data_IF_845454409269
#
_entry.id   IF_845454409269
#
_cell.length_a   1.000
_cell.length_b   1.000
_cell.length_c   1.000
_cell.angle_alpha   90.00
_cell.angle_beta   90.00
_cell.angle_gamma   90.00
#
_symmetry.space_group_name_H-M   'P 1'
#
loop_
_entity.id
_entity.type
_entity.pdbx_description
1 polymer ?
#
# COMPACT_ATOMS: atom_id res chain seq x y z
N UNK A 1 -2.64 -32.86 24.11
CA UNK A 1 -3.81 -32.92 23.28
C UNK A 1 -4.04 -31.52 22.29
N UNK A 2 -3.65 -31.67 21.20
CA UNK A 2 -3.46 -31.13 19.67
C UNK A 2 -4.02 -31.66 18.41
N UNK A 3 -3.92 -32.96 18.42
CA UNK A 3 -4.56 -34.24 17.43
C UNK A 3 -6.02 -34.52 17.39
N UNK A 4 -6.73 -34.11 18.35
CA UNK A 4 -8.33 -34.13 17.80
C UNK A 4 -8.66 -33.27 17.26
N UNK A 5 -8.40 -31.79 16.83
CA UNK A 5 -9.20 -30.82 16.57
C UNK A 5 -9.37 -30.94 14.51
N UNK A 6 -8.13 -31.86 14.03
CA UNK A 6 -8.10 -32.48 12.52
C UNK A 6 -9.45 -33.48 12.16
N UNK A 7 -10.08 -34.21 13.03
CA UNK A 7 -10.60 -35.16 12.51
C UNK A 7 -12.12 -34.45 11.58
N UNK A 8 -12.67 -33.30 11.93
CA UNK A 8 -13.72 -32.87 11.28
C UNK A 8 -13.88 -31.89 10.53
N UNK A 9 -12.47 -31.10 10.09
CA UNK A 9 -12.39 -30.44 9.27
C UNK A 9 -12.36 -30.57 7.69
N UNK A 10 -13.21 -30.54 6.98
CA UNK A 10 -12.95 -30.28 5.24
C UNK A 10 -11.51 -29.91 4.64
N UNK A 11 -11.28 -31.26 3.61
CA UNK A 11 -10.12 -30.92 3.61
C UNK A 11 -9.79 -29.38 2.74
N UNK A 12 -10.63 -28.80 1.90
CA UNK A 12 -10.98 -27.29 1.71
C UNK A 12 -10.57 -26.50 2.50
N UNK A 13 -10.86 -26.73 4.20
CA UNK A 13 -10.15 -25.83 5.21
C UNK A 13 -9.05 -26.12 5.84
N UNK A 14 -8.39 -27.55 5.82
CA UNK A 14 -6.89 -27.97 5.84
C UNK A 14 -6.22 -27.25 4.93
N UNK A 15 -6.29 -27.77 3.73
CA UNK A 15 -5.58 -26.57 2.89
C UNK A 15 -5.52 -25.52 2.73
N UNK A 16 -6.95 -24.30 2.87
CA UNK A 16 -7.15 -23.11 3.48
C UNK A 16 -5.87 -22.58 4.79
N UNK A 17 -6.40 -23.14 5.76
CA UNK A 17 -5.63 -22.55 6.95
C UNK A 17 -3.62 -23.13 6.83
N UNK A 18 -3.31 -24.20 5.76
CA UNK A 18 -1.84 -24.58 5.06
C UNK A 18 -1.76 -23.21 4.36
N UNK A 19 -2.34 -22.99 3.36
CA UNK A 19 -2.31 -21.68 2.59
C UNK A 19 -1.74 -20.68 3.13
N UNK A 20 -2.62 -20.18 4.14
CA UNK A 20 -2.94 -18.88 5.02
C UNK A 20 -1.19 -19.19 5.84
N UNK A 21 -0.77 -20.26 6.00
CA UNK A 21 0.76 -19.79 6.36
C UNK A 21 1.94 -19.91 5.03
N UNK A 22 1.60 -20.08 4.01
CA UNK A 22 2.46 -19.90 2.52
C UNK A 22 2.63 -18.49 2.34
N UNK A 23 1.90 -17.37 3.19
CA UNK A 23 2.25 -15.90 2.41
C UNK A 23 2.67 -14.92 3.47
N UNK A 24 4.36 -15.14 4.04
CA UNK A 24 5.20 -14.07 4.42
C UNK A 24 4.89 -13.07 3.30
N UNK A 25 5.28 -13.07 2.20
CA UNK A 25 5.56 -11.88 1.24
C UNK A 25 3.97 -10.71 1.17
N UNK A 26 3.26 -11.27 1.56
CA UNK A 26 2.13 -10.47 1.46
C UNK A 26 1.94 -9.57 3.03
N UNK A 27 1.86 -9.91 3.90
CA UNK A 27 2.37 -9.17 5.01
C UNK A 27 3.36 -8.15 5.46
N UNK A 28 4.78 -8.40 4.35
CA UNK A 28 5.66 -7.60 4.06
C UNK A 28 4.90 -6.21 3.27
N UNK A 29 4.55 -6.42 2.00
CA UNK A 29 4.49 -5.20 1.55
C UNK A 29 2.86 -4.22 1.73
N UNK A 30 1.60 -5.40 2.19
CA UNK A 30 0.55 -4.81 3.05
C UNK A 30 0.49 -4.30 4.19
N UNK A 31 -0.18 -3.20 5.03
CA UNK A 31 0.05 -3.14 6.19
C UNK A 31 -1.57 -2.93 6.07
N UNK A 32 -2.32 -2.94 7.15
CA UNK A 32 -3.60 -2.42 7.46
C UNK A 32 -3.94 -2.35 9.26
N UNK A 33 -4.20 -1.20 9.19
CA UNK A 33 -4.36 -0.38 10.62
C UNK A 33 -6.10 -0.69 10.85
N UNK A 34 -7.24 -0.86 11.63
CA UNK A 34 -8.51 -1.13 10.77
C UNK A 34 -8.74 0.44 12.26
N UNK A 35 -7.72 0.52 13.50
CA UNK A 35 -8.27 1.98 13.70
C UNK A 35 -8.10 3.15 13.43
N UNK A 36 -7.02 3.26 12.01
CA UNK A 36 -6.48 4.59 11.55
C UNK A 36 -7.85 5.21 10.70
N UNK A 37 -7.70 6.48 11.19
CA UNK A 37 -9.14 7.06 10.47
C UNK A 37 -8.76 6.95 8.91
N UNK A 38 -7.50 7.08 8.13
CA UNK A 38 -7.32 6.65 7.04
C UNK A 38 -8.35 5.39 6.72
N UNK A 39 -8.98 5.55 5.11
CA UNK A 39 -9.49 4.73 4.33
C UNK A 39 -8.55 3.55 4.20
N UNK A 40 -9.13 1.63 3.87
CA UNK A 40 -8.45 0.86 3.83
C UNK A 40 -7.67 1.09 2.62
N UNK A 41 -8.31 1.51 1.57
CA UNK A 41 -8.07 1.01 0.16
C UNK A 41 -6.18 2.09 -0.06
N UNK A 42 -6.79 3.46 0.62
CA UNK A 42 -5.40 4.56 1.04
C UNK A 42 -4.10 3.82 1.57
N UNK A 43 -4.71 2.72 2.68
CA UNK A 43 -3.87 2.32 3.60
C UNK A 43 -2.62 0.85 2.48
N UNK A 44 -3.46 0.61 1.15
CA UNK A 44 -2.52 -0.38 0.64
C UNK A 44 -2.02 0.29 -0.19
N UNK A 45 -2.61 1.48 -0.98
CA UNK A 45 -1.58 2.40 -1.67
C UNK A 45 -0.58 2.53 -1.04
N UNK A 46 -0.66 3.19 0.29
CA UNK A 46 0.50 4.24 0.95
C UNK A 46 1.61 2.43 1.27
N UNK A 47 0.99 1.34 1.54
CA UNK A 47 1.78 0.46 1.78
C UNK A 47 3.00 -0.59 0.63
N UNK A 48 2.06 -0.03 -0.52
CA UNK A 48 2.81 -0.67 -2.10
C UNK A 48 3.91 0.50 -2.06
N UNK A 49 3.71 2.06 -2.27
CA UNK A 49 4.34 3.00 -1.83
C UNK A 49 5.81 3.05 -1.21
N UNK A 50 5.45 2.63 0.17
CA UNK A 50 6.59 2.45 1.43
C UNK A 50 7.51 1.22 0.97
N UNK A 51 6.70 0.21 0.37
CA UNK A 51 7.58 -0.99 0.38
C UNK A 51 8.42 -0.43 -1.16
N UNK A 52 7.85 0.28 -2.07
CA UNK A 52 8.80 0.69 -3.24
C UNK A 52 9.96 1.52 -2.64
N UNK A 53 9.93 2.34 -1.70
CA UNK A 53 10.43 3.30 -1.29
C UNK A 53 11.74 2.59 -0.35
N UNK A 54 11.25 1.63 0.07
CA UNK A 54 12.54 0.77 0.86
C UNK A 54 13.05 -0.13 0.32
N UNK A 55 12.65 -0.23 -1.24
CA UNK A 55 13.12 -1.18 -1.95
C UNK A 55 12.97 -2.79 -2.09
N UNK A 56 11.54 -2.89 -1.11
CA UNK A 56 11.14 -4.34 -0.85
C UNK A 56 10.64 -4.83 -1.83
N UNK A 57 10.13 -3.29 -3.30
CA UNK A 57 9.52 -3.79 -4.53
C UNK A 57 10.04 -3.06 -5.25
N UNK A 58 11.09 -3.24 -6.63
CA UNK A 58 11.28 -3.16 -7.13
C UNK A 58 10.61 -2.98 -8.76
N UNK A 59 10.97 -2.26 -9.80
CA UNK A 59 10.11 -2.53 -11.28
C UNK A 59 10.79 -4.18 -11.86
N UNK A 60 9.62 -4.47 -12.24
CA UNK A 60 9.35 -5.61 -12.72
C UNK A 60 8.72 -6.68 -11.85
N UNK A 61 8.72 -6.30 -10.29
CA UNK A 61 8.39 -7.47 -9.34
C UNK A 61 6.97 -7.34 -9.34
N UNK A 62 6.67 -8.85 -8.61
CA UNK A 62 4.93 -9.24 -9.07
C UNK A 62 4.53 -8.82 -7.59
N UNK A 63 3.35 -8.08 -7.54
CA UNK A 63 2.45 -7.70 -6.11
C UNK A 63 1.38 -8.86 -5.67
N UNK A 64 1.35 -8.58 -4.89
CA UNK A 64 -0.13 -9.57 -4.56
C UNK A 64 -0.93 -9.67 -5.31
N UNK A 65 -1.58 -10.77 -5.82
CA UNK A 65 -3.38 -10.09 -5.96
C UNK A 65 -4.41 -9.96 -5.38
N UNK A 66 -5.00 -9.49 -5.80
CA UNK A 66 -6.28 -8.96 -5.03
C UNK A 66 -6.97 -10.26 -4.22
N UNK A 67 -6.77 -11.30 -4.76
CA UNK A 67 -7.69 -12.34 -3.54
C UNK A 67 -6.79 -12.57 -2.34
N UNK A 68 -5.43 -12.97 -2.52
CA UNK A 68 -4.57 -12.82 -1.46
C UNK A 68 -4.89 -11.63 -0.74
N UNK A 69 -4.90 -10.66 -0.78
CA UNK A 69 -4.98 -9.51 -0.25
C UNK A 69 -6.16 -9.25 0.47
N UNK A 70 -7.27 -9.88 -0.02
CA UNK A 70 -8.65 -9.81 0.41
C UNK A 70 -8.94 -10.72 1.58
N UNK A 71 -8.22 -12.09 1.28
CA UNK A 71 -8.12 -13.17 2.33
C UNK A 71 -6.98 -12.70 3.59
N UNK A 72 -5.71 -12.40 3.32
CA UNK A 72 -4.87 -12.23 4.28
C UNK A 72 -5.06 -10.89 5.21
N UNK A 73 -6.11 -9.81 4.76
CA UNK A 73 -6.38 -8.41 5.98
C UNK A 73 -7.98 -8.39 5.82
N UNK A 74 -8.92 -9.49 5.47
CA UNK A 74 -10.16 -9.73 5.22
C UNK A 74 -11.01 -8.41 4.89
N UNK A 75 -10.55 -8.21 3.59
CA UNK A 75 -11.15 -6.81 2.90
C UNK A 75 -11.61 -6.88 1.66
N UNK A 76 -13.22 -6.46 1.73
CA UNK A 76 -13.67 -6.15 0.13
C UNK A 76 -13.24 -6.67 -0.99
N UNK A 77 -13.48 -6.96 -1.82
CA UNK A 77 -12.71 -7.04 -3.34
C UNK A 77 -12.75 -5.84 -3.83
N UNK A 78 -13.89 -5.00 -3.78
CA UNK A 78 -13.93 -3.53 -4.44
C UNK A 78 -12.70 -2.48 -3.23
N UNK A 79 -12.42 -2.65 -2.37
CA UNK A 79 -11.77 -1.86 -1.81
C UNK A 79 -9.82 -2.61 -2.53
N UNK A 80 -9.96 -3.23 -2.62
CA UNK A 80 -8.72 -3.91 -3.07
C UNK A 80 -8.38 -3.50 -4.83
N UNK A 81 -9.76 -3.51 -5.31
CA UNK A 81 -9.63 -2.69 -6.74
C UNK A 81 -9.59 -1.56 -6.62
N UNK A 82 -10.23 -0.76 -6.51
CA UNK A 82 -9.92 0.69 -5.63
C UNK A 82 -8.72 1.15 -5.64
N UNK A 83 -7.89 0.41 -4.62
CA UNK A 83 -6.40 1.08 -4.42
C UNK A 83 -5.49 0.21 -5.88
N UNK A 84 -5.86 -0.26 -6.34
CA UNK A 84 -5.02 -1.09 -7.62
C UNK A 84 -5.44 -0.04 -8.70
N UNK A 85 -6.89 0.00 -8.97
CA UNK A 85 -6.98 1.26 -10.15
C UNK A 85 -6.44 2.15 -9.82
N UNK A 86 -6.08 2.82 -8.84
CA UNK A 86 -5.36 4.03 -8.64
C UNK A 86 -3.97 3.41 -8.53
N UNK A 87 -3.53 2.80 -8.47
CA UNK A 87 -2.28 2.36 -8.53
C UNK A 87 -1.51 2.30 -10.03
N UNK A 88 -2.71 1.88 -10.41
CA UNK A 88 -2.39 1.94 -12.15
C UNK A 88 -3.04 3.13 -12.96
N UNK A 89 -3.41 4.12 -12.27
CA UNK A 89 -3.72 5.58 -12.90
C UNK A 89 -2.72 6.24 -12.92
N UNK A 90 -1.83 5.79 -11.57
CA UNK A 90 -0.57 6.80 -11.45
C UNK A 90 0.63 6.15 -12.15
N UNK A 91 0.27 5.04 -12.65
CA UNK A 91 1.38 4.35 -13.97
C UNK A 91 2.33 3.06 -12.95
N UNK A 92 2.22 3.31 -11.65
CA UNK A 92 2.61 2.13 -10.71
C UNK A 92 2.39 0.76 -11.21
N UNK A 93 1.21 0.92 -11.08
CA UNK A 93 1.02 -0.83 -11.23
C UNK A 93 0.52 -0.98 -12.85
N UNK A 94 0.98 -2.37 -13.52
CA UNK A 94 0.49 -2.62 -14.62
C UNK A 94 -0.24 -3.91 -14.42
N UNK A 95 -1.52 -4.11 -15.28
CA UNK A 95 -2.27 -5.81 -15.17
C UNK A 95 -1.69 -6.74 -16.25
N UNK A 96 -1.52 -7.61 -15.94
CA UNK A 96 -0.83 -8.68 -17.49
C UNK A 96 -1.66 -9.99 -16.88
N UNK A 97 -3.00 -9.60 -18.45
CA UNK A 97 -3.59 -10.52 -18.53
C UNK A 97 -3.53 -12.15 -17.85
N UNK A 98 -4.26 -12.41 -17.25
CA UNK A 98 -3.75 -14.37 -16.32
C UNK A 98 -2.60 -14.23 -15.46
N UNK A 99 -2.00 -12.99 -15.33
CA UNK A 99 -0.64 -13.78 -14.82
C UNK A 99 -0.48 -12.51 -13.47
N UNK A 100 -1.43 -11.87 -13.28
CA UNK A 100 -1.35 -10.39 -12.14
C UNK A 100 -0.97 -8.83 -12.16
N UNK A 101 -0.46 -8.89 -11.31
CA UNK A 101 0.02 -6.84 -11.19
C UNK A 101 1.50 -7.02 -10.93
N UNK A 102 2.03 -6.27 -11.63
CA UNK A 102 3.85 -5.83 -11.61
C UNK A 102 3.81 -4.55 -11.09
N UNK A 103 4.70 -3.81 -10.84
CA UNK A 103 5.81 -2.75 -10.79
C UNK A 103 6.00 -2.21 -12.09
N UNK A 104 5.76 -1.00 -12.12
CA UNK A 104 5.91 -0.83 -14.01
C UNK A 104 7.12 0.12 -13.52
N UNK A 105 7.16 1.38 -12.33
CA UNK A 105 7.53 2.45 -11.90
C UNK A 105 8.11 2.64 -10.49
N UNK A 106 9.26 2.85 -10.08
CA UNK A 106 9.58 3.18 -9.06
C UNK A 106 9.38 4.46 -8.48
N UNK A 107 9.55 5.44 -9.61
CA UNK A 107 9.38 7.02 -9.69
C UNK A 107 8.28 7.28 -9.18
N UNK A 108 7.77 7.59 -7.85
CA UNK A 108 6.52 7.67 -7.10
C UNK A 108 6.64 9.61 -6.86
N UNK A 109 5.63 10.21 -7.81
CA UNK A 109 5.50 10.96 -7.64
C UNK A 109 4.72 11.74 -6.17
N UNK A 110 4.91 12.66 -5.49
CA UNK A 110 3.84 12.95 -4.70
C UNK A 110 2.72 12.82 -4.69
N UNK A 111 1.92 12.67 -3.74
CA UNK A 111 0.81 12.71 -3.81
C UNK A 111 0.02 13.84 -4.04
N UNK A 112 0.21 14.94 -3.10
CA UNK A 112 -0.09 16.02 -2.24
C UNK A 112 0.84 17.26 -3.03
N UNK A 113 -0.13 18.16 -3.47
CA UNK A 113 0.70 19.48 -3.88
C UNK A 113 -0.02 20.94 -2.63
N UNK A 114 0.52 21.57 -2.22
CA UNK A 114 0.28 22.34 -0.96
C UNK A 114 0.93 23.31 -1.51
N UNK A 115 -0.17 24.12 -1.56
CA UNK A 115 0.19 25.54 -1.76
C UNK A 115 -0.03 26.78 -0.90
N UNK A 116 0.94 27.27 -0.59
CA UNK A 116 1.02 27.91 1.03
C UNK A 116 1.25 29.55 0.76
N UNK A 117 -0.01 30.04 0.60
CA UNK A 117 0.06 31.81 0.98
C UNK A 117 0.55 32.07 2.00
N UNK A 118 1.44 33.22 1.29
CA UNK A 118 1.78 33.99 2.28
C UNK A 118 1.74 35.94 1.79
N UNK A 119 1.04 36.56 2.28
CA UNK A 119 1.08 38.06 2.48
C UNK A 119 2.11 38.97 2.36
N UNK A 120 3.11 38.49 2.58
CA UNK A 120 4.59 39.05 2.36
C UNK A 120 5.65 37.92 3.15
N UNK A 121 6.64 37.97 2.70
CA UNK A 121 7.94 37.03 3.04
C UNK A 121 8.95 37.20 4.09
N UNK A 122 8.85 36.94 5.47
CA UNK A 122 9.22 37.34 6.23
C UNK A 122 10.19 36.19 6.93
N UNK A 123 11.42 36.52 8.14
CA UNK A 123 12.19 35.25 8.27
C UNK A 123 11.41 34.20 9.25
N UNK A 124 10.32 34.53 10.04
CA UNK A 124 9.05 33.76 10.26
C UNK A 124 8.40 32.76 9.69
N UNK A 125 8.46 33.18 8.96
CA UNK A 125 7.41 32.68 7.42
C UNK A 125 8.65 31.92 6.78
N UNK A 126 9.55 32.02 6.56
CA UNK A 126 10.98 31.14 6.00
C UNK A 126 11.12 29.99 6.85
N UNK A 127 11.11 30.43 8.81
CA UNK A 127 11.41 29.15 9.43
C UNK A 127 9.83 28.29 9.16
N UNK A 128 8.99 28.71 9.51
CA UNK A 128 7.60 27.86 9.26
C UNK A 128 7.93 27.21 7.94
N UNK A 129 7.86 27.65 6.98
CA UNK A 129 7.82 26.64 4.87
C UNK A 129 9.33 26.01 5.24
N UNK A 130 10.60 26.26 6.02
CA UNK A 130 11.27 25.24 6.11
C UNK A 130 10.92 24.00 6.85
N UNK A 131 10.23 23.77 8.07
CA UNK A 131 9.86 23.37 9.04
C UNK A 131 8.30 22.23 8.51
N UNK A 132 8.07 23.10 7.89
CA UNK A 132 7.15 22.35 6.67
C UNK A 132 7.61 21.46 5.60
N UNK A 133 8.75 22.18 4.95
CA UNK A 133 9.36 20.97 3.73
C UNK A 133 9.73 19.86 4.59
N UNK A 134 11.01 20.38 5.66
CA UNK A 134 11.64 19.00 6.60
C UNK A 134 10.49 18.28 7.00
N UNK A 135 9.31 18.63 7.59
CA UNK A 135 8.00 17.59 8.24
C UNK A 135 7.67 16.60 6.73
N UNK A 136 7.08 17.70 5.65
CA UNK A 136 6.54 16.18 4.73
C UNK A 136 7.54 15.64 3.47
N UNK A 137 9.29 15.58 4.07
CA UNK A 137 10.13 14.47 3.78
C UNK A 137 9.85 13.92 2.30
N UNK A 138 9.05 14.77 1.29
CA UNK A 138 9.29 14.88 -0.29
C UNK A 138 7.96 13.82 -0.28
N UNK A 139 7.08 13.68 0.67
CA UNK A 139 5.99 13.43 0.17
C UNK A 139 5.15 14.05 -0.43
N UNK A 140 5.05 15.57 -0.16
CA UNK A 140 4.42 16.36 -0.90
C UNK A 140 5.18 17.30 -2.01
N UNK A 141 4.77 18.08 -2.72
CA UNK A 141 4.84 19.37 -3.66
C UNK A 141 4.29 20.44 -2.87
N UNK A 142 5.84 21.35 -2.70
CA UNK A 142 5.13 23.16 -1.61
C UNK A 142 5.47 23.57 -2.61
N UNK A 143 4.68 24.53 -3.03
CA UNK A 143 4.21 25.37 -3.93
C UNK A 143 4.06 27.11 -3.42
N UNK A 144 5.04 28.06 -3.11
CA UNK A 144 4.27 29.43 -2.50
C UNK A 144 3.51 30.25 -3.52
#
# INVERSE_FOLDING_TARGET
MVLVVLYNMNYYSVIFLFLQKLNPMVKRIVKIDPKSALPKYRQIISSVQQAIEKKTLKKGDKVPSINQICTDFNLSRDTVMLAFNELKSRGILHSQPGKGYYIVTTEIQPEENIFVLFDELNAFKEDLYNSLITSLKGKAIVDI
#
